data_IF_177795692432
#
_entry.id   IF_177795692432
#
_cell.length_a   1.000
_cell.length_b   1.000
_cell.length_c   1.000
_cell.angle_alpha   90.00
_cell.angle_beta   90.00
_cell.angle_gamma   90.00
#
_symmetry.space_group_name_H-M   'P 1'
#
loop_
_entity.id
_entity.type
_entity.pdbx_description
1 polymer ?
#
# COMPACT_ATOMS: atom_id res chain seq x y z
N UNK A 1 3.01 17.14 2.23
CA UNK A 1 3.50 15.95 1.60
C UNK A 1 2.18 15.85 0.82
N UNK A 2 2.01 15.60 -0.69
CA UNK A 2 1.25 14.94 -1.64
C UNK A 2 0.95 13.67 -1.08
N UNK A 3 -0.30 12.99 -0.65
CA UNK A 3 -0.65 11.80 -0.46
C UNK A 3 -0.78 11.34 -1.90
N UNK A 4 -0.59 9.59 -2.29
CA UNK A 4 -0.85 9.26 -3.31
C UNK A 4 -1.95 8.63 -2.75
N UNK A 5 -2.80 7.94 -3.76
CA UNK A 5 -4.19 7.06 -3.94
C UNK A 5 -4.03 5.74 -3.25
N UNK A 6 -2.49 5.17 -3.50
CA UNK A 6 -1.85 4.21 -3.26
C UNK A 6 -1.17 4.20 -1.77
N UNK A 7 -1.13 5.07 -0.91
CA UNK A 7 -0.66 4.96 0.22
C UNK A 7 -1.29 4.71 1.49
N UNK A 8 -1.20 3.57 1.58
CA UNK A 8 -2.41 2.38 2.67
C UNK A 8 -1.76 2.60 4.66
N UNK A 9 -0.58 2.86 4.50
CA UNK A 9 0.46 3.10 6.04
C UNK A 9 0.88 1.85 6.04
N UNK A 10 1.38 1.99 7.39
CA UNK A 10 2.58 0.71 8.02
C UNK A 10 1.81 -0.21 8.45
N UNK A 11 2.04 -1.37 8.41
CA UNK A 11 1.90 -2.32 8.85
C UNK A 11 2.60 -3.04 10.25
N UNK A 12 1.27 -3.26 11.24
CA UNK A 12 1.75 -3.73 12.56
C UNK A 12 2.03 -5.35 12.46
N UNK A 13 3.01 -5.96 13.32
CA UNK A 13 2.77 -7.01 13.16
C UNK A 13 3.01 -7.51 14.69
N UNK A 14 2.47 -8.91 15.06
CA UNK A 14 2.29 -9.38 16.20
C UNK A 14 3.63 -9.89 16.76
N UNK A 15 3.53 -10.70 17.36
CA UNK A 15 5.07 -11.83 17.72
C UNK A 15 5.11 -12.83 17.31
N UNK A 16 4.10 -13.25 16.79
CA UNK A 16 4.25 -14.60 15.63
C UNK A 16 4.38 -13.89 14.30
N UNK A 17 4.68 -12.78 14.15
CA UNK A 17 4.81 -12.16 12.75
C UNK A 17 3.79 -12.21 11.52
N UNK A 18 2.48 -12.37 12.43
CA UNK A 18 1.30 -11.79 11.61
C UNK A 18 1.01 -10.57 11.90
N UNK A 19 0.11 -9.57 10.71
CA UNK A 19 -0.26 -8.37 10.55
C UNK A 19 -1.32 -8.82 10.09
N UNK A 20 -2.97 -7.89 10.27
CA UNK A 20 -4.04 -7.88 9.93
C UNK A 20 -4.26 -6.48 9.96
N UNK A 21 -4.52 -5.65 8.53
CA UNK A 21 -5.17 -4.31 8.66
C UNK A 21 -6.08 -4.42 8.15
N UNK A 22 -6.74 -2.98 8.03
CA UNK A 22 -8.35 -3.19 7.84
C UNK A 22 -8.11 -1.44 6.89
N UNK A 23 -8.46 -0.59 6.04
CA UNK A 23 -8.84 0.45 5.64
C UNK A 23 -9.89 0.95 5.10
N UNK A 24 -10.46 2.28 5.24
CA UNK A 24 -11.34 2.48 3.90
C UNK A 24 -10.46 3.81 3.70
N UNK A 25 -10.47 4.30 1.93
CA UNK A 25 -10.53 4.69 1.58
C UNK A 25 -11.36 4.99 0.26
N UNK A 26 -11.32 6.73 0.01
CA UNK A 26 -12.08 7.14 -0.83
C UNK A 26 -11.58 7.42 -2.42
N UNK A 27 -10.06 7.48 -2.61
CA UNK A 27 -9.43 7.61 -3.53
C UNK A 27 -8.92 6.94 -4.69
N UNK A 28 -9.50 5.39 -4.28
CA UNK A 28 -9.32 4.46 -5.12
C UNK A 28 -11.01 3.62 -5.61
N UNK A 29 -10.92 3.11 -6.88
CA UNK A 29 -11.91 2.17 -7.35
C UNK A 29 -11.78 1.01 -7.79
N UNK A 30 -12.76 -0.28 -7.93
CA UNK A 30 -12.86 -1.46 -8.17
C UNK A 30 -13.18 -1.53 -9.57
N UNK A 31 -13.34 -0.55 -10.30
CA UNK A 31 -13.91 -0.35 -11.38
C UNK A 31 -12.86 -0.99 -12.66
N UNK A 32 -12.40 -1.43 -13.10
CA UNK A 32 -11.35 -1.52 -14.48
C UNK A 32 -11.50 -0.61 -15.21
N UNK A 33 -12.47 0.47 -15.52
CA UNK A 33 -12.56 1.39 -16.32
C UNK A 33 -11.84 2.81 -15.87
N UNK A 34 -11.90 2.82 -14.86
CA UNK A 34 -11.11 4.34 -14.26
C UNK A 34 -10.08 4.45 -14.22
N UNK A 35 -9.95 5.63 -14.26
CA UNK A 35 -7.74 6.09 -13.67
C UNK A 35 -7.57 5.76 -12.70
N UNK A 36 -9.16 5.77 -11.45
CA UNK A 36 -8.35 5.64 -9.77
C UNK A 36 -8.81 3.76 -9.87
N UNK A 37 -8.47 3.01 -10.94
CA UNK A 37 -9.09 1.82 -11.15
C UNK A 37 -8.00 0.25 -10.39
N UNK A 38 -7.85 -0.19 -9.45
CA UNK A 38 -7.03 -1.00 -8.63
C UNK A 38 -6.93 -2.50 -9.17
N UNK A 39 -7.74 -2.81 -10.05
CA UNK A 39 -7.60 -3.84 -10.81
C UNK A 39 -7.26 -4.56 -11.64
N UNK A 40 -5.98 -5.10 -11.01
CA UNK A 40 -4.77 -5.81 -12.26
C UNK A 40 -3.63 -4.76 -11.75
N UNK A 41 -3.50 -4.01 -10.68
CA UNK A 41 -2.25 -3.41 -9.81
C UNK A 41 -2.20 -4.69 -8.57
N UNK A 42 -0.84 -4.06 -7.75
CA UNK A 42 -1.07 -4.83 -6.65
C UNK A 42 -0.79 -4.25 -5.20
N UNK A 43 -0.90 -4.62 -4.52
CA UNK A 43 -0.13 -4.47 -3.17
C UNK A 43 1.15 -5.38 -3.20
N UNK A 44 1.80 -4.28 -2.53
CA UNK A 44 3.04 -4.23 -2.01
C UNK A 44 3.60 -3.98 -0.72
N UNK A 45 4.19 -5.35 0.12
CA UNK A 45 4.18 -4.88 1.04
C UNK A 45 6.37 -4.82 1.37
N UNK A 46 6.23 -3.63 1.94
CA UNK A 46 7.84 -3.00 1.97
C UNK A 46 8.59 -3.76 3.15
N UNK A 47 9.82 -3.15 2.67
CA UNK A 47 11.19 -3.90 3.96
C UNK A 47 11.05 -3.31 5.46
N UNK A 48 11.05 -1.81 4.82
CA UNK A 48 10.88 -1.03 6.51
C UNK A 48 9.39 -0.08 6.34
N UNK A 49 9.85 0.40 7.53
CA UNK A 49 8.67 1.43 7.31
C UNK A 49 8.58 2.93 6.97
N UNK A 50 7.66 2.98 6.21
CA UNK A 50 7.16 4.35 5.28
C UNK A 50 7.43 5.49 6.39
N UNK A 51 7.89 6.51 5.99
CA UNK A 51 8.12 8.01 6.38
C UNK A 51 7.07 8.78 6.25
N UNK A 52 6.31 8.69 5.37
CA UNK A 52 5.56 9.36 5.44
C UNK A 52 5.95 10.72 4.25
N UNK A 53 6.87 10.79 3.95
CA UNK A 53 7.62 12.14 4.15
C UNK A 53 7.84 12.01 2.53
N UNK A 54 9.00 11.04 2.64
CA UNK A 54 9.99 10.84 1.72
C UNK A 54 9.46 10.77 -0.13
N UNK A 55 9.71 11.61 -0.73
CA UNK A 55 9.12 10.82 -2.56
C UNK A 55 10.47 10.04 -2.74
N UNK A 56 10.21 9.35 -3.70
CA UNK A 56 9.18 8.90 -3.90
C UNK A 56 7.80 7.76 -3.42
N UNK A 57 8.58 6.75 -2.39
CA UNK A 57 8.37 5.93 -1.74
C UNK A 57 8.75 5.72 -0.02
N UNK A 58 8.70 7.15 0.30
CA UNK A 58 8.51 7.12 2.00
C UNK A 58 9.85 6.48 2.73
N UNK A 59 11.13 6.21 1.66
CA UNK A 59 12.34 5.36 2.43
C UNK A 59 11.59 4.38 2.77
N UNK A 60 10.68 3.59 2.44
CA UNK A 60 10.57 2.27 2.76
C UNK A 60 11.24 1.40 2.28
N UNK A 61 11.85 1.18 1.71
CA UNK A 61 13.14 0.03 1.75
C UNK A 61 12.74 -0.79 0.21
N UNK A 62 13.27 -1.93 0.48
CA UNK A 62 12.78 -2.99 -0.81
C UNK A 62 11.50 -3.68 -0.17
N UNK A 63 10.97 -4.21 -1.84
CA UNK A 63 9.36 -4.37 -1.92
C UNK A 63 10.01 -5.97 -1.49
N UNK A 64 9.36 -6.71 -0.60
CA UNK A 64 9.39 -7.87 0.07
C UNK A 64 8.41 -8.83 -0.20
N UNK A 65 7.30 -8.32 -0.78
CA UNK A 65 5.99 -9.22 -1.09
C UNK A 65 5.35 -8.41 -2.17
N UNK A 66 4.73 -9.10 -2.50
CA UNK A 66 3.61 -8.63 -3.74
C UNK A 66 2.59 -9.28 -4.47
N UNK A 67 1.25 -9.13 -3.93
CA UNK A 67 -0.34 -9.39 -4.67
C UNK A 67 -0.83 -8.82 -5.55
N UNK A 68 -1.51 -9.09 -6.60
CA UNK A 68 -2.15 -9.00 -7.51
C UNK A 68 -3.30 -9.15 -7.33
N UNK A 69 -4.14 -7.85 -7.63
CA UNK A 69 -5.58 -7.44 -6.98
C UNK A 69 -6.51 -8.01 -8.58
N UNK A 70 -7.88 -9.13 -8.34
CA UNK A 70 -7.88 -9.74 -9.44
C UNK A 70 -9.38 -8.72 -9.19
#
# INVERSE_FOLDING_TARGET
PVKHAGDLGNLNFNDQGTATFSFVVGDISVSADRPDGIIGRAVIVHMDTDDTKTDPTGNAGGRVACGIIK
#
